data_IF_241069940084
#
_entry.id   IF_241069940084
#
_cell.length_a   1.000
_cell.length_b   1.000
_cell.length_c   1.000
_cell.angle_alpha   90.00
_cell.angle_beta   90.00
_cell.angle_gamma   90.00
#
_symmetry.space_group_name_H-M   'P 1'
#
loop_
_entity.id
_entity.type
_entity.pdbx_description
1 polymer ?
#
# COMPACT_ATOMS: atom_id res chain seq x y z
N UNK A 1 -14.78 8.94 -19.55
CA UNK A 1 -13.40 8.14 -19.57
C UNK A 1 -12.81 8.33 -20.87
N UNK A 2 -11.64 7.42 -20.96
CA UNK A 2 -10.52 7.84 -22.21
C UNK A 2 -11.42 8.19 -23.55
N UNK A 3 -11.19 8.98 -24.19
CA UNK A 3 -11.96 9.33 -25.50
C UNK A 3 -10.80 9.33 -26.72
N UNK A 4 -9.87 8.91 -26.84
CA UNK A 4 -8.85 8.31 -27.91
C UNK A 4 -8.86 6.97 -27.74
N UNK A 5 -9.28 7.26 -29.31
CA UNK A 5 -9.22 5.23 -29.74
C UNK A 5 -7.57 4.95 -30.24
N UNK A 6 -6.43 5.80 -29.86
CA UNK A 6 -5.07 5.31 -29.47
C UNK A 6 -4.62 4.67 -28.45
N UNK A 7 -4.08 3.82 -29.10
CA UNK A 7 -2.95 2.59 -28.07
C UNK A 7 -2.69 3.40 -26.79
N UNK A 8 -2.96 3.07 -25.46
CA UNK A 8 -2.24 4.03 -24.25
C UNK A 8 -0.82 3.21 -24.68
N UNK A 9 0.03 4.57 -24.96
CA UNK A 9 2.03 3.52 -24.30
C UNK A 9 1.87 3.04 -23.42
N UNK A 10 2.89 2.36 -23.65
CA UNK A 10 3.52 1.18 -23.06
C UNK A 10 3.90 1.56 -21.61
N UNK A 11 4.56 3.05 -21.79
CA UNK A 11 5.75 3.43 -20.52
C UNK A 11 4.35 4.71 -20.41
N UNK A 12 2.63 4.66 -20.41
CA UNK A 12 2.13 5.71 -19.45
C UNK A 12 2.06 5.45 -17.93
N UNK A 13 2.33 6.58 -17.01
CA UNK A 13 1.77 6.39 -15.97
C UNK A 13 0.37 6.30 -15.84
N UNK A 14 -0.25 5.06 -15.25
CA UNK A 14 -1.24 4.74 -15.36
C UNK A 14 -2.11 5.30 -14.29
N UNK A 15 -1.38 5.09 -12.75
CA UNK A 15 -1.83 4.95 -11.54
C UNK A 15 -0.63 6.10 -10.92
N UNK A 16 -1.00 7.70 -10.44
CA UNK A 16 -0.38 7.98 -9.32
C UNK A 16 -0.33 7.71 -7.59
N UNK A 17 0.20 7.78 -7.35
CA UNK A 17 -0.68 6.98 -5.61
C UNK A 17 0.59 7.98 -5.11
N UNK A 18 -0.56 8.41 -3.49
CA UNK A 18 -0.08 9.27 -3.16
C UNK A 18 -0.39 8.94 -1.89
N UNK A 19 0.82 8.69 -0.83
CA UNK A 19 0.93 8.15 0.66
C UNK A 19 0.30 9.48 1.38
N UNK A 20 -0.65 9.07 2.28
CA UNK A 20 -1.08 9.86 3.26
C UNK A 20 -1.10 9.48 4.45
N UNK A 21 0.11 10.44 5.36
CA UNK A 21 -0.32 10.03 6.72
C UNK A 21 0.80 10.77 7.63
N UNK A 22 1.18 10.57 8.88
CA UNK A 22 1.48 11.82 9.85
C UNK A 22 2.59 11.10 10.82
N UNK A 23 3.22 11.93 11.63
CA UNK A 23 4.02 10.62 12.70
C UNK A 23 3.06 9.80 13.56
N UNK A 24 3.85 8.65 14.25
CA UNK A 24 2.96 7.93 15.10
C UNK A 24 2.25 8.94 16.21
N UNK A 25 3.08 9.62 16.74
CA UNK A 25 2.75 10.72 18.08
C UNK A 25 0.82 11.45 17.92
N UNK A 26 0.70 11.95 16.38
CA UNK A 26 -0.31 12.35 15.43
C UNK A 26 -1.39 10.87 15.75
N UNK A 27 -1.07 10.27 15.85
CA UNK A 27 -2.72 9.02 15.71
C UNK A 27 -2.28 8.44 17.05
N UNK A 28 -1.47 8.52 17.70
CA UNK A 28 -1.90 7.82 19.25
C UNK A 28 -2.81 9.00 19.86
N UNK A 29 -2.66 9.99 19.61
CA UNK A 29 -3.36 10.81 20.02
C UNK A 29 -4.95 10.81 19.46
N UNK A 30 -5.22 10.28 18.68
CA UNK A 30 -6.54 9.89 17.72
C UNK A 30 -7.20 8.75 18.50
N UNK A 31 -8.82 8.57 18.54
CA UNK A 31 -9.44 7.64 18.49
C UNK A 31 -9.57 6.86 17.35
N UNK A 32 -9.58 5.42 17.18
CA UNK A 32 -10.19 5.30 15.83
C UNK A 32 -11.12 5.84 15.12
N UNK A 33 -11.92 6.53 15.66
CA UNK A 33 -13.41 6.86 14.90
C UNK A 33 -13.07 8.33 14.25
N UNK A 34 -11.86 8.83 14.45
CA UNK A 34 -10.65 10.24 14.65
C UNK A 34 -10.15 9.98 13.47
N UNK A 35 -9.16 8.11 13.68
CA UNK A 35 -8.41 8.46 12.79
C UNK A 35 -9.11 7.93 11.49
N UNK A 36 -10.04 7.28 11.02
CA UNK A 36 -10.95 6.76 10.04
C UNK A 36 -11.79 8.60 9.62
N UNK A 37 -11.74 9.42 10.25
CA UNK A 37 -12.38 10.50 9.57
C UNK A 37 -11.30 11.23 9.38
N UNK A 38 -9.91 11.45 9.70
CA UNK A 38 -8.62 12.15 8.69
C UNK A 38 -8.49 10.86 7.65
N UNK A 39 -8.50 9.79 7.37
CA UNK A 39 -8.35 9.12 6.46
C UNK A 39 -9.60 9.61 5.22
N UNK A 40 -10.71 9.47 5.67
CA UNK A 40 -11.82 9.82 4.95
C UNK A 40 -12.02 11.24 4.36
N UNK A 41 -11.92 12.62 5.49
CA UNK A 41 -11.92 13.62 4.78
C UNK A 41 -10.34 13.48 3.80
N UNK A 42 -9.33 13.21 3.92
CA UNK A 42 -8.17 13.19 2.98
C UNK A 42 -9.03 12.45 1.73
N UNK A 43 -9.29 11.29 1.80
CA UNK A 43 -10.03 10.83 0.28
C UNK A 43 -11.27 11.84 -0.49
N UNK A 44 -11.80 12.67 0.69
CA UNK A 44 -12.68 13.59 -0.25
C UNK A 44 -12.10 14.80 -0.95
N UNK A 45 -11.39 15.54 0.19
CA UNK A 45 -10.41 16.40 -0.70
C UNK A 45 -9.50 15.91 -2.08
N UNK A 46 -8.91 14.94 -1.94
CA UNK A 46 -8.12 14.35 -3.35
C UNK A 46 -9.41 14.04 -4.11
N UNK A 47 -10.48 13.20 -3.94
CA UNK A 47 -11.65 12.97 -5.00
C UNK A 47 -12.56 14.59 -5.68
N UNK A 48 -12.49 15.71 -4.41
CA UNK A 48 -13.34 16.66 -4.99
C UNK A 48 -11.54 17.29 -5.76
N UNK A 49 -10.91 17.34 -5.76
CA UNK A 49 -9.82 17.97 -6.75
C UNK A 49 -9.79 17.10 -7.84
N UNK A 50 -9.22 15.73 -7.81
CA UNK A 50 -9.05 15.03 -9.07
C UNK A 50 -10.33 14.53 -10.00
N UNK A 51 -11.71 14.45 -8.86
CA UNK A 51 -13.13 13.69 -9.80
C UNK A 51 -12.69 12.29 -8.88
N UNK A 52 -14.10 12.06 -8.22
CA UNK A 52 -14.16 10.75 -7.25
C UNK A 52 -13.71 9.49 -8.90
N UNK A 53 -14.31 9.73 -9.87
CA UNK A 53 -14.49 8.78 -10.93
C UNK A 53 -12.73 8.44 -11.48
N UNK A 54 -11.57 9.25 -10.85
CA UNK A 54 -10.28 9.34 -11.27
C UNK A 54 -9.99 8.55 -10.11
N UNK A 55 -10.20 8.08 -8.69
CA UNK A 55 -9.63 6.97 -7.74
C UNK A 55 -9.69 5.91 -8.12
N UNK A 56 -8.51 5.32 -8.09
CA UNK A 56 -8.55 3.63 -8.55
C UNK A 56 -8.99 2.67 -7.39
N UNK A 57 -8.25 3.80 -6.41
CA UNK A 57 -8.12 2.78 -5.01
C UNK A 57 -7.71 3.80 -3.93
N UNK A 58 -8.24 3.51 -2.83
CA UNK A 58 -7.85 4.13 -1.05
C UNK A 58 -8.18 3.03 -0.79
N UNK A 59 -6.61 2.78 0.24
CA UNK A 59 -6.28 1.43 1.07
C UNK A 59 -5.66 2.16 2.19
N UNK A 60 -6.41 1.86 3.77
CA UNK A 60 -5.96 2.43 4.54
C UNK A 60 -5.16 0.87 5.38
N UNK A 61 -4.06 1.03 5.67
CA UNK A 61 -2.58 -0.05 6.36
C UNK A 61 -2.84 1.15 7.98
N UNK A 62 -3.62 -0.23 8.67
CA UNK A 62 -3.50 -0.42 10.80
C UNK A 62 -2.42 -0.91 11.00
N UNK A 63 -1.97 -1.96 9.96
CA UNK A 63 -1.29 -2.89 10.55
C UNK A 63 -0.05 -3.17 10.53
N UNK A 64 0.79 -1.91 9.79
CA UNK A 64 1.92 -1.19 10.23
C UNK A 64 2.37 -0.42 11.60
N UNK A 65 3.83 0.08 11.46
CA UNK A 65 4.19 0.88 12.41
C UNK A 65 3.53 2.07 12.85
N UNK A 66 2.67 3.14 11.90
CA UNK A 66 1.93 4.15 11.67
C UNK A 66 1.00 4.12 10.45
N UNK A 67 -0.22 4.09 11.00
CA UNK A 67 -1.83 4.66 9.87
C UNK A 67 -1.25 5.12 8.85
N UNK A 68 -1.73 4.51 7.97
CA UNK A 68 -1.11 5.51 6.60
C UNK A 68 -2.45 4.60 5.62
N UNK A 69 -2.29 5.80 4.56
CA UNK A 69 -3.09 5.17 3.53
C UNK A 69 -2.67 5.24 1.87
N UNK A 70 -2.80 4.58 0.91
CA UNK A 70 -2.40 4.40 -0.24
C UNK A 70 -3.92 4.86 -0.83
N UNK A 71 -3.44 6.20 -1.50
CA UNK A 71 -4.78 6.72 -2.51
C UNK A 71 -4.02 6.67 -3.82
N UNK A 72 -4.51 5.75 -4.70
CA UNK A 72 -3.90 5.67 -6.25
C UNK A 72 -4.91 6.80 -7.00
N UNK A 73 -4.46 7.85 -7.97
CA UNK A 73 -5.22 8.31 -8.73
C UNK A 73 -4.85 8.16 -10.22
N UNK A 74 -5.76 7.75 -10.64
CA UNK A 74 -5.91 7.72 -12.52
C UNK A 74 -5.67 9.48 -13.27
N UNK A 75 -4.18 9.56 -13.64
CA UNK A 75 -3.95 11.17 -13.97
C UNK A 75 -5.13 11.34 -15.43
N UNK A 76 -6.62 11.54 -14.88
CA UNK A 76 -6.99 11.38 -16.40
C UNK A 76 -8.15 13.12 -16.47
N UNK A 77 -7.60 13.31 -17.73
CA UNK A 77 -8.10 14.99 -17.57
C UNK A 77 -8.79 15.29 -19.25
N UNK A 78 -10.09 15.44 -19.78
CA UNK A 78 -10.18 15.66 -20.81
C UNK A 78 -10.19 14.72 -21.50
N UNK A 79 -10.26 13.45 -21.45
CA UNK A 79 -10.47 11.75 -21.34
C UNK A 79 -9.15 11.54 -21.95
N UNK A 80 -7.80 11.99 -21.38
CA UNK A 80 -6.79 11.59 -21.83
C UNK A 80 -5.82 11.74 -20.61
N UNK A 81 -4.92 10.26 -20.64
CA UNK A 81 -4.06 10.00 -19.12
C UNK A 81 -2.40 11.39 -19.70
N UNK A 82 -2.80 11.78 -18.45
CA UNK A 82 -1.70 13.03 -18.63
C UNK A 82 -1.00 13.09 -17.34
N UNK A 83 -0.40 12.60 -16.99
CA UNK A 83 0.46 12.33 -15.20
C UNK A 83 1.13 13.37 -15.26
N UNK A 84 2.09 13.89 -16.32
CA UNK A 84 3.29 14.77 -16.28
C UNK A 84 2.39 16.15 -16.16
N UNK A 85 1.16 16.43 -16.00
CA UNK A 85 0.36 17.39 -16.69
C UNK A 85 -0.25 17.77 -15.21
N UNK A 86 -1.21 16.84 -14.67
CA UNK A 86 -1.29 17.13 -13.55
C UNK A 86 -0.74 17.38 -11.83
N UNK A 87 0.47 16.09 -12.10
CA UNK A 87 1.25 16.06 -11.01
C UNK A 87 2.82 16.02 -11.51
N UNK A 88 2.37 17.77 -11.78
CA UNK A 88 2.87 18.53 -12.11
C UNK A 88 3.83 19.43 -10.49
N UNK A 89 4.79 20.61 -10.88
CA UNK A 89 5.51 21.01 -9.50
C UNK A 89 4.77 21.91 -8.52
N UNK A 90 3.71 22.91 -9.50
CA UNK A 90 2.57 23.47 -8.63
C UNK A 90 1.92 22.45 -8.18
N UNK A 91 1.27 21.61 -9.02
CA UNK A 91 0.84 20.32 -8.20
C UNK A 91 0.95 20.30 -6.48
N UNK A 92 2.13 19.27 -6.71
CA UNK A 92 2.91 18.91 -5.55
C UNK A 92 3.19 19.82 -4.66
N UNK A 93 3.09 21.27 -4.73
CA UNK A 93 3.28 22.44 -3.98
C UNK A 93 2.09 22.63 -3.64
N UNK A 94 0.95 22.53 -4.41
CA UNK A 94 -0.58 22.92 -3.64
C UNK A 94 -0.70 21.90 -2.75
N UNK A 95 -0.52 20.39 -3.07
CA UNK A 95 -1.14 19.49 -1.91
C UNK A 95 -0.21 20.01 -1.09
N UNK A 96 1.14 20.32 -0.80
CA UNK A 96 2.14 20.47 0.76
C UNK A 96 1.42 21.37 1.40
N UNK A 97 0.46 22.92 0.66
CA UNK A 97 -0.07 23.91 1.54
C UNK A 97 -1.28 23.43 1.84
N UNK A 98 -1.90 23.19 0.80
CA UNK A 98 -3.91 23.17 1.15
C UNK A 98 -4.22 22.14 2.01
N UNK A 99 -3.10 20.52 1.41
CA UNK A 99 -3.57 19.49 3.12
C UNK A 99 -3.80 19.71 3.78
N UNK A 100 -2.89 20.50 4.61
CA UNK A 100 -2.54 20.69 5.94
C UNK A 100 -3.64 21.73 6.38
N UNK A 101 -4.04 22.81 5.03
CA UNK A 101 -4.94 23.97 5.66
C UNK A 101 -6.29 23.37 5.91
N UNK A 102 -6.96 22.00 4.79
CA UNK A 102 -8.05 21.85 5.14
C UNK A 102 -7.83 20.18 6.60
N UNK A 103 -7.10 19.93 6.88
CA UNK A 103 -6.94 19.08 8.05
C UNK A 103 -6.89 19.75 9.55
N UNK A 104 -6.96 21.20 9.45
CA UNK A 104 -6.55 22.08 10.40
C UNK A 104 -8.38 22.59 10.51
N UNK A 105 -8.66 22.87 9.19
CA UNK A 105 -10.34 23.44 9.06
C UNK A 105 -10.77 22.26 10.11
N UNK A 106 -10.80 21.02 10.29
CA UNK A 106 -11.78 19.56 10.95
C UNK A 106 -11.05 19.52 11.76
N UNK A 107 -9.94 20.13 12.38
CA UNK A 107 -10.06 20.16 13.82
C UNK A 107 -8.34 19.01 14.53
N UNK A 108 -7.74 18.96 12.91
CA UNK A 108 -6.65 17.74 13.33
C UNK A 108 -5.59 19.12 13.05
N UNK A 109 -4.69 18.22 14.23
CA UNK A 109 -3.22 18.99 14.84
C UNK A 109 -2.57 18.70 13.86
N UNK A 110 -1.89 19.08 12.00
CA UNK A 110 -1.81 18.77 11.32
C UNK A 110 -0.59 20.26 10.93
N UNK A 111 0.74 20.10 10.59
CA UNK A 111 1.36 21.28 10.08
C UNK A 111 2.14 20.69 8.21
N UNK A 112 2.35 22.00 7.80
CA UNK A 112 3.04 22.09 6.86
C UNK A 112 4.39 21.54 7.15
N UNK A 113 4.65 20.49 6.25
CA UNK A 113 6.09 20.14 5.95
C UNK A 113 7.56 21.29 5.80
N UNK A 114 8.57 21.33 6.55
CA UNK A 114 9.36 22.52 6.35
C UNK A 114 10.29 22.15 4.75
N UNK A 115 10.06 23.15 3.84
CA UNK A 115 10.91 23.00 2.63
C UNK A 115 12.75 22.37 3.27
N UNK A 116 12.76 21.36 2.64
CA UNK A 116 14.49 21.16 3.00
C UNK A 116 14.59 20.51 1.08
N UNK A 117 15.66 20.01 1.41
CA UNK A 117 16.82 19.36 0.43
C UNK A 117 16.50 17.93 0.28
N UNK A 118 15.79 17.50 1.45
CA UNK A 118 15.81 16.00 1.69
C UNK A 118 15.25 15.15 0.95
N UNK A 119 15.97 14.34 0.29
CA UNK A 119 15.70 13.27 -0.57
C UNK A 119 15.10 12.28 -0.52
N UNK A 120 14.01 11.79 -0.77
CA UNK A 120 13.18 10.53 -0.78
C UNK A 120 13.81 9.53 -0.69
N UNK A 121 14.21 8.38 0.66
CA UNK A 121 15.13 7.62 0.96
C UNK A 121 14.02 6.45 0.97
N UNK A 122 13.96 5.10 -0.03
CA UNK A 122 13.16 4.23 -0.09
C UNK A 122 13.50 3.31 1.56
N UNK A 123 11.91 2.83 1.52
CA UNK A 123 11.18 2.08 3.02
C UNK A 123 12.64 1.32 3.45
N UNK A 124 13.16 0.34 2.75
CA UNK A 124 13.66 -0.52 3.12
C UNK A 124 15.34 0.00 3.71
N UNK A 125 15.77 1.01 3.09
CA UNK A 125 16.92 1.36 2.94
C UNK A 125 16.86 2.23 4.66
N UNK A 126 15.26 2.82 4.97
CA UNK A 126 14.84 3.98 6.08
C UNK A 126 15.01 3.17 6.94
N UNK A 127 14.58 1.86 6.95
CA UNK A 127 14.07 0.78 7.85
C UNK A 127 15.60 0.69 8.20
N UNK A 128 16.69 0.04 7.46
CA UNK A 128 18.29 -0.09 7.84
C UNK A 128 18.82 0.86 8.25
N UNK A 129 18.80 2.43 7.95
CA UNK A 129 19.29 3.36 8.87
C UNK A 129 18.89 3.43 10.43
N UNK A 130 17.59 3.38 10.30
CA UNK A 130 17.08 3.75 11.96
C UNK A 130 17.85 2.39 13.00
N UNK A 131 17.85 0.74 12.38
CA UNK A 131 18.21 0.03 12.92
C UNK A 131 19.97 -0.17 12.80
N UNK A 132 20.24 0.42 12.29
CA UNK A 132 21.75 0.78 13.01
C UNK A 132 22.18 1.69 13.45
N UNK A 133 21.11 3.08 13.89
CA UNK A 133 21.46 3.65 14.85
C UNK A 133 21.04 3.12 16.43
N UNK A 134 19.93 2.43 16.27
CA UNK A 134 20.15 1.59 17.57
C UNK A 134 20.51 0.82 18.03
N UNK A 135 21.53 -0.35 16.93
CA UNK A 135 22.63 -1.07 17.16
C UNK A 135 23.86 -0.21 17.73
N UNK A 136 23.86 0.92 16.94
CA UNK A 136 25.14 1.86 17.90
C UNK A 136 25.01 2.26 18.72
N UNK A 137 23.65 2.89 19.36
CA UNK A 137 23.01 2.91 20.54
C UNK A 137 23.95 2.13 22.09
N UNK A 138 23.15 0.58 21.31
CA UNK A 138 23.22 0.14 22.42
C UNK A 138 24.97 -0.42 22.18
N UNK A 139 25.20 -0.71 21.60
CA UNK A 139 27.23 -1.12 21.69
C UNK A 139 27.50 0.83 22.40
N UNK A 140 27.47 1.49 22.68
CA UNK A 140 27.99 2.70 23.20
C UNK A 140 27.43 2.40 24.74
N UNK A 141 25.98 1.45 25.06
CA UNK A 141 25.58 1.90 26.32
C UNK A 141 26.42 0.55 26.86
N UNK A 142 26.83 -0.78 25.86
CA UNK A 142 27.71 -1.41 26.54
C UNK A 142 29.04 -1.87 26.50
N UNK A 143 29.82 -0.60 25.89
CA UNK A 143 30.61 -0.51 25.97
C UNK A 143 30.84 0.30 27.37
N UNK A 144 30.22 1.49 27.78
CA UNK A 144 30.60 2.19 29.02
C UNK A 144 30.08 1.59 30.29
N UNK A 145 29.30 0.05 30.29
CA UNK A 145 29.21 -0.73 30.59
C UNK A 145 30.24 -1.59 31.13
N UNK A 146 30.76 -2.00 30.23
CA UNK A 146 32.26 -2.53 30.34
C UNK A 146 32.96 -2.35 30.58
N UNK A 147 33.38 -1.07 30.54
CA UNK A 147 34.09 0.28 31.14
C UNK A 147 34.40 0.47 32.21
N UNK A 148 32.92 0.36 32.77
CA UNK A 148 32.77 0.69 34.45
C UNK A 148 33.15 -0.93 35.50
N UNK A 149 32.96 -2.41 34.79
CA UNK A 149 33.01 -3.02 35.54
C UNK A 149 34.71 -3.72 35.37
N UNK A 150 35.37 -2.67 34.44
CA UNK A 150 36.89 -2.77 34.13
C UNK A 150 37.91 -1.89 34.99
N UNK A 151 37.08 -1.44 35.44
CA UNK A 151 37.87 0.49 35.74
C UNK A 151 37.86 -0.19 37.16
N UNK A 152 37.16 -1.23 38.26
CA UNK A 152 37.43 -1.27 40.01
C UNK A 152 38.39 -2.36 39.56
N UNK A 153 39.59 -2.67 40.71
CA UNK A 153 39.80 -3.47 41.06
C UNK A 153 39.72 -5.25 41.15
N UNK A 154 40.38 -6.16 40.37
CA UNK A 154 40.15 -7.25 40.33
C UNK A 154 39.84 -7.90 41.85
N UNK A 155 38.91 -8.54 42.03
CA UNK A 155 38.52 -9.20 43.44
C UNK A 155 39.66 -9.91 43.79
N UNK A 156 40.55 -10.65 43.11
CA UNK A 156 42.09 -11.36 43.26
C UNK A 156 42.52 -10.47 44.02
N UNK A 157 42.99 -9.24 43.40
CA UNK A 157 43.87 -8.22 43.97
C UNK A 157 43.46 -7.55 45.35
N UNK A 158 42.00 -7.65 46.37
CA UNK A 158 41.84 -7.48 47.05
C UNK A 158 43.06 -8.02 48.57
N UNK A 159 43.58 -7.32 49.28
CA UNK A 159 44.07 -7.19 50.35
C UNK A 159 43.25 -8.03 51.77
N UNK A 160 43.42 -9.02 52.05
CA UNK A 160 42.13 -9.79 53.12
C UNK A 160 43.15 -10.74 53.55
N UNK A 161 43.12 -10.10 55.12
CA UNK A 161 43.68 -10.93 55.95
C UNK A 161 43.02 -11.92 56.73
N UNK A 162 43.65 -12.90 56.79
CA UNK A 162 43.04 -14.20 57.40
C UNK A 162 42.42 -14.23 58.53
N UNK A 163 41.55 -15.31 59.14
CA UNK A 163 41.15 -14.73 60.54
C UNK A 163 42.23 -15.36 61.71
N UNK A 164 42.02 -14.71 62.95
CA UNK A 164 42.72 -15.55 64.19
C UNK A 164 42.11 -16.60 64.40
N UNK A 165 42.83 -17.18 65.04
CA UNK A 165 42.70 -18.86 65.92
C UNK A 165 41.54 -18.44 66.61
N UNK A 166 41.39 -16.74 67.44
CA UNK A 166 39.98 -16.86 68.38
C UNK A 166 38.82 -16.38 67.43
N UNK A 167 38.73 -15.53 66.45
CA UNK A 167 37.73 -15.27 65.60
C UNK A 167 37.81 -15.85 64.19
N UNK A 168 37.48 -16.54 64.15
CA UNK A 168 36.74 -17.33 62.96
C UNK A 168 35.50 -17.38 61.74
N UNK A 169 34.92 -15.83 62.71
CA UNK A 169 33.91 -15.75 61.71
C UNK A 169 34.19 -14.10 60.89
N UNK A 170 35.11 -13.47 61.06
CA UNK A 170 35.47 -12.24 60.81
C UNK A 170 36.42 -12.30 60.07
N UNK A 171 36.46 -11.40 58.76
CA UNK A 171 37.69 -10.87 58.12
C UNK A 171 38.05 -9.48 57.75
N UNK A 172 39.49 -9.43 58.00
CA UNK A 172 39.37 -7.68 57.90
C UNK A 172 40.00 -7.19 56.44
N UNK A 173 39.02 -6.32 55.88
CA UNK A 173 39.23 -5.62 54.72
C UNK A 173 39.59 -4.44 55.19
N UNK A 174 40.32 -3.63 54.15
CA UNK A 174 40.25 -2.21 54.41
C UNK A 174 38.83 -0.98 53.83
N UNK A 175 38.29 -0.55 54.62
CA UNK A 175 36.79 0.19 54.13
C UNK A 175 36.62 0.53 52.78
N UNK A 176 38.12 0.95 52.14
CA UNK A 176 37.76 1.93 50.56
C UNK A 176 37.17 0.40 49.79
N UNK A 177 38.20 -0.75 49.97
CA UNK A 177 37.84 -2.36 49.75
C UNK A 177 36.21 -2.73 49.49
N UNK A 178 36.03 -2.39 50.70
CA UNK A 178 34.93 -3.10 51.11
C UNK A 178 33.53 -2.15 50.49
N UNK A 179 33.70 -0.55 50.49
CA UNK A 179 32.86 -0.31 49.93
C UNK A 179 32.75 -0.36 47.99
N UNK A 180 34.31 -0.16 47.68
CA UNK A 180 34.18 -0.73 46.18
C UNK A 180 32.98 -2.16 46.22
N UNK A 181 33.87 -3.18 46.47
CA UNK A 181 32.97 -4.40 46.35
C UNK A 181 31.81 -4.14 46.70
N UNK A 182 31.23 -3.75 47.53
CA UNK A 182 29.43 -3.18 47.91
C UNK A 182 29.05 -2.61 46.86
N UNK A 183 30.00 -1.11 46.06
CA UNK A 183 28.99 -1.09 44.74
C UNK A 183 29.27 -1.80 43.56
N UNK A 184 30.27 -2.39 43.08
CA UNK A 184 30.33 -3.49 41.98
C UNK A 184 29.29 -4.69 42.45
N UNK A 185 29.02 -5.34 43.57
CA UNK A 185 27.73 -6.47 43.49
C UNK A 185 26.79 -5.86 43.70
N UNK A 186 26.31 -4.65 43.84
CA UNK A 186 25.10 -3.66 43.37
C UNK A 186 25.38 -3.39 42.18
N UNK A 187 25.98 -3.26 41.44
CA UNK A 187 26.07 -2.70 39.92
C UNK A 187 26.31 -4.26 38.74
N UNK A 188 26.28 -5.25 39.65
CA UNK A 188 26.09 -6.20 39.14
C UNK A 188 24.78 -7.26 39.24
N UNK A 189 24.02 -7.02 40.19
CA UNK A 189 22.98 -7.84 40.46
C UNK A 189 21.73 -6.40 39.47
N UNK A 190 22.51 -5.61 39.12
CA UNK A 190 21.39 -4.56 38.14
C UNK A 190 21.42 -4.62 36.87
N UNK A 191 22.89 -5.30 36.57
CA UNK A 191 23.80 -6.17 35.36
C UNK A 191 22.70 -7.08 34.78
N UNK A 192 22.35 -7.68 35.76
CA UNK A 192 21.85 -9.39 36.00
C UNK A 192 20.18 -9.42 35.60
N UNK A 193 19.67 -8.57 36.62
CA UNK A 193 18.82 -8.16 36.36
C UNK A 193 18.04 -8.00 35.08
N UNK A 194 19.11 -6.74 34.42
CA UNK A 194 19.03 -6.58 32.91
C UNK A 194 19.11 -7.71 32.18
N UNK A 195 20.20 -8.27 31.69
CA UNK A 195 20.35 -9.65 31.37
C UNK A 195 19.01 -10.41 30.94
N UNK A 196 18.48 -10.39 32.20
CA UNK A 196 17.65 -11.44 32.27
C UNK A 196 15.97 -10.63 31.47
N UNK A 197 15.78 -9.49 31.57
CA UNK A 197 14.72 -8.73 30.90
C UNK A 197 15.36 -8.75 29.26
N UNK A 198 16.65 -8.71 29.08
CA UNK A 198 16.84 -8.47 27.21
C UNK A 198 16.91 -9.86 27.11
N UNK A 199 17.29 -10.93 27.89
CA UNK A 199 16.82 -12.60 27.25
C UNK A 199 15.30 -12.62 26.83
N UNK A 200 14.30 -12.22 27.69
CA UNK A 200 13.28 -12.12 27.41
C UNK A 200 12.90 -11.21 26.15
N UNK A 201 13.33 -9.96 26.15
CA UNK A 201 13.04 -9.69 25.30
C UNK A 201 13.50 -10.24 23.76
N UNK A 202 14.47 -11.09 24.00
CA UNK A 202 15.20 -11.52 22.67
C UNK A 202 14.02 -13.10 22.18
N UNK A 203 13.83 -13.22 23.53
CA UNK A 203 12.76 -14.38 23.00
C UNK A 203 11.54 -14.30 22.03
N UNK A 204 11.06 -13.18 23.05
CA UNK A 204 9.73 -12.40 22.64
C UNK A 204 10.08 -11.99 21.04
N UNK A 205 11.42 -11.40 21.16
CA UNK A 205 11.25 -10.94 19.63
C UNK A 205 11.52 -12.29 18.34
N UNK A 206 12.32 -13.46 18.60
CA UNK A 206 12.33 -14.27 17.95
C UNK A 206 11.15 -15.11 17.47
N UNK A 207 10.28 -15.24 18.68
CA UNK A 207 8.95 -15.62 18.42
C UNK A 207 8.10 -14.99 17.31
N UNK A 208 7.74 -13.63 17.61
CA UNK A 208 7.33 -12.66 16.67
C UNK A 208 8.56 -13.26 15.42
N UNK A 209 9.53 -13.49 15.46
CA UNK A 209 10.39 -13.57 13.54
C UNK A 209 9.59 -14.37 13.27
N UNK A 210 9.95 -15.89 14.13
CA UNK A 210 9.08 -17.71 13.28
C UNK A 210 7.64 -17.12 12.58
N UNK A 211 6.87 -16.51 13.78
CA UNK A 211 5.61 -16.27 13.20
C UNK A 211 5.50 -15.29 12.43
N UNK A 212 6.06 -14.44 11.83
CA UNK A 212 6.06 -13.62 10.95
C UNK A 212 6.59 -14.34 9.35
N UNK A 213 7.65 -15.29 9.85
CA UNK A 213 8.09 -15.56 8.93
C UNK A 213 7.14 -16.75 7.81
N UNK A 214 6.39 -17.79 8.93
CA UNK A 214 5.30 -18.23 8.77
C UNK A 214 3.93 -17.71 7.95
N UNK A 215 3.46 -16.46 8.63
CA UNK A 215 2.69 -15.83 7.91
C UNK A 215 3.09 -15.48 6.41
N UNK A 216 4.44 -15.05 6.10
CA UNK A 216 5.57 -14.74 5.24
C UNK A 216 4.99 -15.62 3.60
N UNK A 217 5.10 -17.20 4.69
CA UNK A 217 5.55 -18.01 3.56
C UNK A 217 3.68 -18.79 2.96
N UNK A 218 2.50 -18.38 3.83
CA UNK A 218 1.41 -18.30 3.23
C UNK A 218 0.73 -17.68 2.84
N UNK A 219 1.28 -16.18 2.73
CA UNK A 219 1.14 -15.01 1.17
C UNK A 219 2.50 -15.02 0.10
N UNK A 220 3.20 -15.76 0.43
CA UNK A 220 3.65 -16.49 -0.74
C UNK A 220 2.62 -17.33 -1.59
N UNK A 221 2.58 -18.48 -0.95
CA UNK A 221 1.39 -19.46 -1.23
C UNK A 221 0.10 -19.27 -2.04
N UNK A 222 -0.04 -17.84 -1.09
CA UNK A 222 -1.31 -17.57 -1.49
C UNK A 222 -1.01 -16.81 -2.63
N UNK A 223 -0.42 -15.87 -3.03
CA UNK A 223 0.33 -15.07 -4.09
C UNK A 223 0.27 -16.23 -5.36
N UNK A 224 0.65 -17.33 -5.35
CA UNK A 224 1.40 -18.33 -5.72
C UNK A 224 -0.24 -18.89 -6.92
N UNK A 225 -1.30 -18.93 -6.19
CA UNK A 225 -2.24 -19.63 -6.78
C UNK A 225 -3.31 -18.65 -6.97
N UNK A 226 -3.18 -17.06 -6.80
CA UNK A 226 -4.05 -16.16 -7.23
C UNK A 226 -3.26 -15.75 -8.68
N UNK A 227 -1.87 -15.68 -8.84
CA UNK A 227 -1.31 -15.92 -9.93
C UNK A 227 -1.24 -16.87 -11.49
N UNK A 228 -1.31 -18.32 -10.63
CA UNK A 228 -2.29 -19.37 -11.55
C UNK A 228 -3.55 -19.12 -12.23
N UNK A 229 -4.65 -18.72 -11.05
CA UNK A 229 -5.62 -18.12 -10.99
C UNK A 229 -6.00 -17.16 -12.35
N UNK A 230 -5.30 -16.39 -12.05
CA UNK A 230 -5.36 -14.89 -12.79
C UNK A 230 -4.31 -15.21 -13.82
N UNK A 231 -3.55 -15.90 -14.63
CA UNK A 231 -3.40 -16.61 -15.65
C UNK A 231 -4.67 -17.49 -16.52
N UNK A 232 -5.17 -18.28 -15.92
CA UNK A 232 -6.21 -19.08 -16.12
C UNK A 232 -7.44 -18.23 -16.86
N UNK A 233 -7.60 -17.44 -15.73
CA UNK A 233 -8.90 -16.15 -16.25
C UNK A 233 -8.31 -15.28 -17.60
N UNK A 234 -6.74 -15.13 -17.50
CA UNK A 234 -6.66 -14.72 -18.82
C UNK A 234 -6.76 -15.03 -20.00
N UNK A 235 -6.50 -16.33 -19.84
CA UNK A 235 -6.46 -17.42 -21.28
C UNK A 235 -7.80 -17.39 -21.37
N UNK A 236 -8.92 -17.55 -20.68
CA UNK A 236 -10.16 -17.95 -20.87
C UNK A 236 -11.33 -16.98 -21.54
N UNK A 237 -10.76 -15.52 -20.82
CA UNK A 237 -10.71 -14.23 -21.41
C UNK A 237 -10.96 -14.00 -23.03
N UNK A 238 -9.34 -14.35 -23.20
CA UNK A 238 -9.31 -14.54 -24.43
C UNK A 238 -9.64 -15.64 -25.26
N UNK A 239 -10.07 -16.60 -24.92
CA UNK A 239 -10.83 -17.50 -25.77
C UNK A 239 -12.34 -16.69 -26.38
N UNK A 240 -12.94 -16.61 -25.02
CA UNK A 240 -14.45 -15.45 -25.14
C UNK A 240 -14.43 -14.78 -26.00
N UNK A 241 -13.38 -13.83 -25.91
CA UNK A 241 -13.30 -13.05 -27.06
C UNK A 241 -13.35 -13.45 -28.26
N UNK A 242 -12.47 -14.76 -28.20
CA UNK A 242 -12.36 -14.98 -29.94
C UNK A 242 -13.81 -15.79 -30.27
N UNK A 243 -14.50 -16.21 -29.64
CA UNK A 243 -15.86 -16.70 -29.44
C UNK A 243 -16.42 -15.57 -30.15
N UNK A 244 -16.59 -14.58 -29.26
CA UNK A 244 -17.76 -13.66 -29.33
C UNK A 244 -17.59 -12.69 -30.94
N UNK A 245 -16.04 -13.02 -31.18
CA UNK A 245 -15.65 -12.09 -32.42
C UNK A 245 -16.42 -12.57 -33.43
N UNK A 246 -16.36 -14.63 -33.19
CA UNK A 246 -17.01 -15.24 -34.59
C UNK A 246 -18.29 -15.36 -34.73
N UNK A 247 -19.05 -14.95 -33.03
CA UNK A 247 -20.70 -15.01 -32.89
C UNK A 247 -20.92 -13.97 -33.63
N UNK A 248 -20.55 -12.76 -33.49
CA UNK A 248 -20.44 -11.62 -33.91
C UNK A 248 -20.48 -11.46 -35.80
N UNK A 249 -19.31 -11.97 -36.05
CA UNK A 249 -19.67 -12.37 -37.69
C UNK A 249 -20.55 -12.75 -38.42
N UNK A 250 -20.68 -13.98 -37.64
CA UNK A 250 -21.99 -14.92 -38.04
C UNK A 250 -23.06 -14.51 -37.72
N UNK A 251 -23.52 -13.74 -36.67
CA UNK A 251 -24.68 -12.27 -36.56
C UNK A 251 -24.97 -11.46 -37.68
N UNK A 252 -23.56 -10.90 -37.87
CA UNK A 252 -23.71 -10.20 -39.22
C UNK A 252 -24.24 -10.64 -40.88
N UNK A 253 -23.66 -11.90 -41.23
CA UNK A 253 -23.76 -12.51 -42.06
C UNK A 253 -25.21 -12.99 -42.23
N UNK A 254 -25.91 -13.35 -40.86
CA UNK A 254 -27.27 -13.29 -41.00
C UNK A 254 -27.98 -12.71 -41.21
N UNK A 255 -27.54 -11.22 -40.23
CA UNK A 255 -28.83 -10.16 -40.55
C UNK A 255 -28.41 -9.83 -41.98
N UNK A 256 -27.33 -9.51 -42.71
CA UNK A 256 -27.18 -9.24 -44.43
C UNK A 256 -28.30 -10.12 -45.17
N UNK A 257 -27.96 -11.66 -44.77
CA UNK A 257 -29.32 -12.47 -45.68
C UNK A 257 -30.68 -12.45 -45.64
N UNK A 258 -30.91 -11.87 -43.93
CA UNK A 258 -32.16 -11.68 -43.68
C UNK A 258 -32.44 -10.50 -44.53
N UNK A 259 -32.08 -9.78 -44.78
CA UNK A 259 -31.71 -8.00 -44.90
C UNK A 259 -31.94 -8.18 -46.86
N UNK A 260 -31.35 -8.89 -47.58
CA UNK A 260 -31.15 -9.60 -49.09
C UNK A 260 -32.87 -10.11 -49.38
N UNK A 261 -33.09 -11.02 -48.49
CA UNK A 261 -34.42 -12.37 -48.69
C UNK A 261 -35.82 -11.16 -48.65
N UNK A 262 -35.49 -9.91 -47.48
CA UNK A 262 -36.68 -8.83 -47.15
C UNK A 262 -36.50 -8.31 -48.37
N UNK A 263 -35.73 -7.46 -49.03
CA UNK A 263 -35.91 -7.02 -50.16
C UNK A 263 -36.16 -7.70 -51.24
N UNK A 264 -35.20 -9.42 -51.52
CA UNK A 264 -36.28 -9.55 -52.59
C UNK A 264 -37.58 -10.12 -52.45
N UNK A 265 -38.09 -10.33 -51.02
CA UNK A 265 -39.81 -10.18 -51.17
C UNK A 265 -40.38 -9.09 -51.19
N UNK A 266 -40.05 -7.86 -50.75
CA UNK A 266 -40.50 -6.54 -51.48
C UNK A 266 -40.64 -6.51 -52.56
N UNK A 267 -39.90 -6.22 -53.37
CA UNK A 267 -39.73 -6.49 -55.10
C UNK A 267 -40.85 -7.05 -55.24
N UNK A 268 -40.64 -8.92 -55.03
CA UNK A 268 -41.42 -9.78 -55.50
C UNK A 268 -43.18 -9.47 -55.39
N UNK A 269 -43.25 -8.64 -54.27
CA UNK A 269 -44.23 -7.97 -53.83
C UNK A 269 -44.98 -7.06 -54.60
N UNK A 270 -44.24 -6.16 -55.08
CA UNK A 270 -44.49 -5.10 -55.61
C UNK A 270 -44.63 -5.49 -57.36
N UNK A 271 -44.16 -6.35 -57.69
CA UNK A 271 -44.04 -6.92 -59.22
C UNK A 271 -45.99 -7.51 -59.59
N UNK A 272 -46.02 -8.68 -58.30
CA UNK A 272 -47.20 -8.95 -58.49
C UNK A 272 -48.38 -8.09 -58.12
N UNK A 273 -48.55 -6.89 -57.50
CA UNK A 273 -49.18 -5.98 -57.78
C UNK A 273 -49.49 -5.22 -58.77
N UNK A 274 -48.61 -4.99 -59.43
CA UNK A 274 -48.36 -4.26 -60.88
C UNK A 274 -48.99 -5.17 -62.30
N UNK A 275 -48.80 -6.58 -61.74
CA UNK A 275 -49.24 -7.31 -62.61
C UNK A 275 -51.19 -7.62 -62.77
N UNK A 276 -51.57 -7.84 -61.53
CA UNK A 276 -52.67 -7.26 -60.68
C UNK A 276 -53.11 -6.31 -61.43
N UNK A 277 -53.03 -5.04 -61.12
CA UNK A 277 -52.89 -3.44 -61.77
C UNK A 277 -53.17 -3.90 -63.41
N UNK A 278 -52.35 -4.36 -64.28
CA UNK A 278 -52.44 -4.31 -65.28
C UNK A 278 -53.38 -5.34 -65.69
N UNK A 279 -53.69 -6.48 -65.20
CA UNK A 279 -55.06 -7.38 -65.50
C UNK A 279 -56.22 -6.96 -65.14
N UNK A 280 -56.51 -5.94 -64.42
CA UNK A 280 -57.55 -5.04 -64.09
C UNK A 280 -57.43 -4.03 -65.28
N UNK A 281 -56.90 -3.35 -65.60
CA UNK A 281 -56.64 -2.48 -67.00
C UNK A 281 -57.47 -3.27 -67.80
N UNK A 282 -56.48 -4.34 -68.14
CA UNK A 282 -56.68 -5.02 -69.46
C UNK A 282 -58.45 -5.52 -69.58
N UNK A 283 -58.78 -5.88 -68.13
CA UNK A 283 -60.47 -6.54 -68.31
C UNK A 283 -61.01 -4.94 -68.57
N UNK A 284 -60.64 -3.97 -67.98
CA UNK A 284 -61.52 -2.72 -68.07
C UNK A 284 -61.60 -2.27 -69.15
N UNK A 285 -60.79 -2.26 -70.33
CA UNK A 285 -60.63 -1.93 -71.32
C UNK A 285 -61.40 -2.55 -72.63
N UNK A 286 -61.34 -4.12 -72.18
CA UNK A 286 -62.18 -5.00 -72.82
C UNK A 286 -63.21 -5.14 -72.84
N UNK A 287 -64.19 -4.34 -71.72
CA UNK A 287 -65.32 -4.36 -71.33
C UNK A 287 -66.02 -3.08 -72.17
N UNK A 288 -64.37 -1.81 -72.12
CA UNK A 288 -64.73 -0.73 -73.03
C UNK A 288 -65.06 -0.73 -74.73
N UNK A 289 -64.78 -1.85 -75.31
CA UNK A 289 -64.46 -2.49 -76.53
C UNK A 289 -65.86 -2.89 -76.46
N UNK A 290 -66.66 -3.27 -76.01
CA UNK A 290 -67.84 -4.45 -76.28
C UNK A 290 -69.44 -3.50 -76.09
#
# INVERSE_FOLDING_TARGET
QKVSERKTRKDAVLVNELLVTSDRKFFDGLDPAEQKRFFEESYKLFSERYGQQNIAYATVHNDEKTPHMHLGVVPMRDGKLQGKNIFNRQELQWMQEEFPKHMQTLGFEVERGIASDRKHIEMSRFKALTLNEEIKTLEKETEALRNALTASKKVDELQVSKPSLFDRNHVKLPVEDFEALKARAKATEAIESTIATHEKQFDDMFDAVVSSDRKLDQEKSKTERLQKENSQLKQENQELRKENKTLRSKLNLLVEFAKTHLDKFKEWQKEREQEKQKTMARKRDQELER
#
